data_IF_800462971011
#
_entry.id   IF_800462971011
#
_cell.length_a   1.000
_cell.length_b   1.000
_cell.length_c   1.000
_cell.angle_alpha   90.00
_cell.angle_beta   90.00
_cell.angle_gamma   90.00
#
_symmetry.space_group_name_H-M   'P 1'
#
loop_
_entity.id
_entity.type
_entity.pdbx_description
1 polymer ?
#
# COMPACT_ATOMS: atom_id res chain seq x y z
N UNK A 1 7.37 -7.38 -21.13
CA UNK A 1 6.72 -7.76 -19.76
C UNK A 1 6.88 -6.27 -18.69
N UNK A 2 5.65 -5.84 -18.30
CA UNK A 2 5.67 -4.72 -17.55
C UNK A 2 5.26 -5.54 -15.57
N UNK A 3 7.10 -5.07 -15.29
CA UNK A 3 7.13 -5.55 -13.97
C UNK A 3 6.21 -5.45 -12.79
N UNK A 4 5.68 -4.47 -12.68
CA UNK A 4 4.84 -3.79 -11.98
C UNK A 4 3.39 -4.19 -11.80
N UNK A 5 3.67 -4.76 -10.17
CA UNK A 5 2.58 -5.85 -9.61
C UNK A 5 1.83 -4.86 -8.67
N UNK A 6 0.60 -5.02 -7.90
CA UNK A 6 0.13 -4.52 -6.93
C UNK A 6 0.83 -5.09 -5.53
N UNK A 7 0.85 -4.20 -4.77
CA UNK A 7 1.17 -3.90 -3.60
C UNK A 7 0.54 -3.62 -2.65
N UNK A 8 0.00 -4.05 -1.20
CA UNK A 8 -0.75 -3.54 -0.69
C UNK A 8 0.18 -4.29 0.90
N UNK A 9 -0.28 -2.88 1.79
CA UNK A 9 0.39 -2.54 2.92
C UNK A 9 0.00 -3.74 4.35
N UNK A 10 0.75 -5.09 4.35
CA UNK A 10 -0.19 -5.72 5.13
C UNK A 10 -0.42 -5.28 6.59
N UNK A 11 -1.23 -5.66 7.83
CA UNK A 11 -1.77 -5.25 8.60
C UNK A 11 -1.01 -5.60 9.68
N UNK A 12 0.02 -6.19 9.79
CA UNK A 12 0.91 -6.75 10.96
C UNK A 12 2.40 -5.55 10.02
N UNK A 13 1.86 -4.54 9.46
CA UNK A 13 3.14 -3.78 8.77
C UNK A 13 3.93 -2.44 9.75
N UNK A 14 2.85 -2.39 10.92
CA UNK A 14 3.43 -1.05 11.78
C UNK A 14 3.53 0.09 10.84
N UNK A 15 2.78 0.18 9.90
CA UNK A 15 3.04 1.69 8.88
C UNK A 15 1.41 1.63 8.57
N UNK A 16 0.90 2.70 8.76
CA UNK A 16 -0.69 3.12 7.98
C UNK A 16 -0.25 4.16 6.81
N UNK A 17 -0.70 3.58 5.64
CA UNK A 17 -0.90 3.90 4.08
C UNK A 17 -2.30 5.09 4.16
N UNK A 18 -2.00 6.47 3.92
CA UNK A 18 -2.90 7.44 4.40
C UNK A 18 -2.75 8.52 2.91
N UNK A 19 -3.97 8.94 2.26
CA UNK A 19 -3.68 9.58 1.24
C UNK A 19 -4.05 10.83 1.48
N UNK A 20 -3.11 11.98 1.81
CA UNK A 20 -2.96 13.69 1.89
C UNK A 20 -3.70 14.18 1.12
N UNK A 21 -4.79 15.40 1.57
CA UNK A 21 -5.71 16.31 0.67
C UNK A 21 -5.00 16.77 -0.65
N UNK A 22 -3.43 17.16 -0.21
CA UNK A 22 -2.68 17.44 -1.64
C UNK A 22 -2.41 16.64 -2.56
N UNK A 23 -3.18 15.15 -2.26
CA UNK A 23 -2.89 14.12 -3.32
C UNK A 23 -1.75 13.44 -2.95
N UNK A 24 -0.91 13.47 -2.44
CA UNK A 24 0.34 12.75 -1.48
C UNK A 24 0.52 11.46 -0.92
N UNK A 25 0.76 10.05 -0.95
CA UNK A 25 0.39 8.96 -0.40
C UNK A 25 1.51 8.71 0.70
N UNK A 26 1.03 8.73 1.77
CA UNK A 26 1.98 9.08 3.22
C UNK A 26 2.25 7.54 3.41
N UNK A 27 3.20 6.71 3.85
CA UNK A 27 3.65 5.27 5.23
C UNK A 27 3.73 6.49 6.00
N UNK A 28 2.89 6.42 7.36
CA UNK A 28 3.11 6.52 8.57
C UNK A 28 3.53 5.53 9.33
N UNK A 29 4.33 5.54 10.24
CA UNK A 29 4.64 4.49 11.23
C UNK A 29 3.68 4.95 12.51
N UNK A 30 3.17 3.38 12.96
CA UNK A 30 2.33 3.67 14.10
C UNK A 30 3.32 3.49 15.34
N UNK A 31 4.36 3.39 15.29
CA UNK A 31 5.45 3.43 16.42
C UNK A 31 6.00 4.39 16.61
N UNK A 32 6.41 5.45 15.49
CA UNK A 32 7.34 6.25 15.08
C UNK A 32 6.56 7.34 14.94
N UNK A 33 6.69 8.46 14.81
CA UNK A 33 5.73 9.85 14.16
C UNK A 33 7.02 10.07 12.59
N UNK A 34 7.22 8.79 11.97
CA UNK A 34 7.96 8.86 11.13
C UNK A 34 6.98 8.57 9.58
N UNK A 35 7.30 9.60 8.85
CA UNK A 35 6.34 9.70 7.57
C UNK A 35 7.63 9.68 6.03
N UNK A 36 6.69 8.68 5.40
CA UNK A 36 7.45 8.53 4.15
C UNK A 36 6.58 8.92 3.04
N UNK A 37 6.83 9.52 2.13
CA UNK A 37 5.76 10.22 0.36
C UNK A 37 6.10 8.61 -0.09
N UNK A 38 5.45 8.45 -0.82
CA UNK A 38 5.82 6.88 -1.72
C UNK A 38 5.83 7.60 -3.12
N UNK A 39 6.78 8.64 -3.50
CA UNK A 39 6.70 8.89 -5.00
C UNK A 39 7.18 7.94 -5.76
N UNK A 40 6.22 7.84 -7.05
CA UNK A 40 6.40 7.67 -8.79
C UNK A 40 5.04 5.63 -8.30
N UNK A 41 4.72 5.90 -6.96
CA UNK A 41 3.74 4.26 -7.15
C UNK A 41 2.67 5.06 -7.86
N UNK A 42 1.55 4.03 -8.18
CA UNK A 42 0.45 4.24 -8.83
C UNK A 42 -0.48 4.11 -7.54
N UNK A 43 -1.34 4.33 -6.98
CA UNK A 43 -2.51 4.11 -6.37
C UNK A 43 -4.13 3.35 -6.65
N UNK A 44 -4.63 3.05 -6.24
CA UNK A 44 -6.00 2.42 -6.10
C UNK A 44 -7.08 1.90 -4.65
N UNK A 45 -7.90 2.51 -4.36
CA UNK A 45 -8.53 1.80 -3.83
C UNK A 45 -9.12 0.75 -3.57
N UNK A 46 -9.21 -0.63 -2.89
CA UNK A 46 -9.06 -1.82 -3.42
C UNK A 46 -10.56 -1.72 -2.79
N UNK A 47 -11.67 -2.03 -3.79
CA UNK A 47 -12.97 -1.86 -4.01
C UNK A 47 -13.57 -3.21 -3.03
N UNK A 48 -12.78 -4.58 -3.22
CA UNK A 48 -13.63 -5.31 -2.68
C UNK A 48 -12.55 -5.99 -1.84
N UNK A 49 -12.89 -6.58 -0.73
CA UNK A 49 -11.85 -7.38 0.18
C UNK A 49 -11.21 -8.74 -0.79
N UNK A 50 -10.20 -8.66 -0.16
CA UNK A 50 -9.30 -9.98 -0.80
C UNK A 50 -9.23 -11.30 0.49
N UNK A 51 -9.69 -11.63 0.42
CA UNK A 51 -9.97 -13.02 1.45
C UNK A 51 -8.07 -13.89 1.60
N UNK A 52 -7.32 -13.85 0.62
CA UNK A 52 -6.33 -14.44 0.57
C UNK A 52 -5.07 -13.88 0.65
N UNK A 53 -4.79 -12.60 0.69
CA UNK A 53 -3.97 -11.22 1.49
C UNK A 53 -4.59 -11.06 2.49
N UNK A 54 -5.46 -11.28 2.98
CA UNK A 54 -6.15 -10.92 4.03
C UNK A 54 -6.74 -8.88 4.21
N UNK A 55 -6.67 -8.71 2.75
CA UNK A 55 -6.73 -7.12 2.30
C UNK A 55 -8.48 -6.52 2.67
N UNK A 56 -8.34 -5.73 3.54
CA UNK A 56 -9.85 -4.98 3.46
C UNK A 56 -10.17 -4.47 2.54
N UNK A 57 -11.71 -4.55 2.52
CA UNK A 57 -12.39 -3.75 1.22
C UNK A 57 -11.51 -2.43 2.00
N UNK A 58 -11.42 -1.22 0.65
CA UNK A 58 -11.41 0.11 0.42
C UNK A 58 -9.88 0.37 1.20
N UNK A 59 -9.01 -0.67 1.53
CA UNK A 59 -7.43 -0.54 1.76
C UNK A 59 -6.80 0.37 0.66
N UNK A 60 -6.27 1.22 0.91
CA UNK A 60 -4.97 1.50 -0.20
C UNK A 60 -4.55 0.27 -0.85
N UNK A 61 -3.71 -0.04 -2.53
CA UNK A 61 -2.60 -0.86 -3.16
C UNK A 61 -2.13 0.19 -3.80
N UNK A 62 -0.68 0.13 -4.50
CA UNK A 62 -0.07 1.02 -4.70
C UNK A 62 1.01 -0.31 -5.98
N UNK A 63 0.79 0.01 -7.34
CA UNK A 63 1.72 -0.34 -8.46
C UNK A 63 2.83 0.01 -8.11
N UNK A 64 3.87 -0.74 -8.62
CA UNK A 64 5.35 -0.13 -9.03
C UNK A 64 5.95 -1.69 -9.16
N UNK A 65 7.21 -1.63 -9.81
CA UNK A 65 7.89 -2.52 -10.24
C UNK A 65 8.46 -3.71 -8.85
N UNK A 66 8.29 -3.25 -7.38
CA UNK A 66 8.15 -3.74 -6.47
C UNK A 66 7.98 -3.37 -5.37
N UNK A 67 8.01 -4.24 -3.86
CA UNK A 67 7.48 -3.21 -2.55
C UNK A 67 7.99 -2.05 -2.61
N UNK A 68 7.03 -1.24 -1.94
CA UNK A 68 7.31 0.06 -1.36
C UNK A 68 8.75 0.20 0.03
N UNK A 69 9.60 0.57 0.15
CA UNK A 69 10.56 0.20 1.21
C UNK A 69 10.34 0.43 2.26
N UNK A 70 9.10 1.16 2.71
CA UNK A 70 9.06 1.12 4.25
C UNK A 70 7.58 0.42 4.41
N UNK A 71 7.46 -0.15 5.71
CA UNK A 71 6.50 -1.10 6.07
C UNK A 71 6.66 -2.54 5.21
N UNK A 72 5.99 -3.82 5.78
CA UNK A 72 5.80 -5.30 5.02
C UNK A 72 4.62 -5.17 3.89
N UNK A 73 5.02 -5.48 2.72
CA UNK A 73 4.42 -5.36 1.44
C UNK A 73 3.84 -6.47 1.13
N UNK A 74 2.45 -7.00 0.68
CA UNK A 74 2.20 -8.29 0.17
C UNK A 74 1.71 -7.92 -1.44
N UNK A 75 1.97 -8.87 -2.43
CA UNK A 75 1.54 -8.48 -3.91
C UNK A 75 0.08 -8.99 -3.68
N UNK A 76 -0.68 -8.39 -4.19
CA UNK A 76 -1.91 -8.34 -4.40
C UNK A 76 -2.34 -9.00 -5.75
N UNK A 77 -2.68 -10.07 -5.56
CA UNK A 77 -3.15 -11.08 -6.84
C UNK A 77 -4.86 -10.74 -7.45
N UNK A 78 -5.24 -9.99 -6.74
CA UNK A 78 -6.71 -9.79 -7.03
C UNK A 78 -6.87 -10.33 -8.37
N UNK A 79 -8.26 -11.25 -8.08
CA UNK A 79 -9.21 -11.58 -9.52
C UNK A 79 -9.58 -10.71 -10.58
#
# INVERSE_FOLDING_TARGET
MSKEKWWVLGSDSGWSLEERPNGDHVVISQSTAEEHVLAGYQWMHVKHDDEETGTPAHALKVLGEGPPPFGKWTEFHGT
#
